data_IF_658997401069
#
_entry.id   IF_658997401069
#
_cell.length_a   1.000
_cell.length_b   1.000
_cell.length_c   1.000
_cell.angle_alpha   90.00
_cell.angle_beta   90.00
_cell.angle_gamma   90.00
#
_symmetry.space_group_name_H-M   'P 1'
#
loop_
_entity.id
_entity.type
_entity.pdbx_description
1 polymer ?
#
# COMPACT_ATOMS: atom_id res chain seq x y z
N UNK A 1 -9.91 21.77 -6.43
CA UNK A 1 -8.57 21.56 -7.77
C UNK A 1 -7.60 20.81 -7.14
N UNK A 2 -7.34 19.50 -7.81
CA UNK A 2 -6.59 18.93 -7.47
C UNK A 2 -4.99 19.05 -7.96
N UNK A 3 -3.97 18.87 -7.24
CA UNK A 3 -2.78 19.10 -7.55
C UNK A 3 -1.54 18.31 -7.28
N UNK A 4 -0.77 18.37 -7.85
CA UNK A 4 0.79 17.35 -7.21
C UNK A 4 1.37 17.60 -5.94
N UNK A 5 1.14 18.84 -5.50
CA UNK A 5 1.78 19.26 -4.22
C UNK A 5 0.77 18.77 -3.37
N UNK A 6 -1.00 18.96 -3.88
CA UNK A 6 -1.63 18.14 -2.79
C UNK A 6 -1.17 16.33 -2.30
N UNK A 7 -1.04 15.96 -3.52
CA UNK A 7 -1.13 14.48 -3.33
C UNK A 7 0.50 14.28 -2.65
N UNK A 8 2.05 15.50 -2.73
CA UNK A 8 2.58 14.94 -1.90
C UNK A 8 2.66 15.50 -0.65
N UNK A 9 1.66 15.93 0.34
CA UNK A 9 1.48 16.20 1.27
C UNK A 9 0.48 15.03 1.71
N UNK A 10 -0.49 14.07 1.10
CA UNK A 10 -1.20 13.15 1.37
C UNK A 10 -0.12 11.72 1.72
N UNK A 11 0.96 11.95 0.86
CA UNK A 11 1.83 11.33 0.79
C UNK A 11 2.80 10.99 2.07
N UNK A 12 3.42 12.00 2.38
CA UNK A 12 4.11 12.58 3.45
C UNK A 12 3.00 12.73 4.65
N UNK A 13 2.15 12.23 4.86
CA UNK A 13 1.43 12.14 6.08
C UNK A 13 0.92 10.47 5.94
N UNK A 14 1.35 9.73 5.46
CA UNK A 14 0.98 8.64 5.36
C UNK A 14 -0.21 7.56 4.76
N UNK A 15 -0.56 8.71 4.19
CA UNK A 15 -2.19 8.87 3.40
C UNK A 15 -1.73 8.50 1.59
N UNK A 16 -1.04 6.98 1.71
CA UNK A 16 -0.50 6.42 0.22
C UNK A 16 -1.35 6.59 -0.64
N UNK A 17 -2.86 5.94 -0.08
CA UNK A 17 -3.66 5.46 -1.08
C UNK A 17 -4.53 6.52 -1.62
N UNK A 18 -4.50 7.74 -0.89
CA UNK A 18 -5.00 9.13 -1.28
C UNK A 18 -4.01 9.91 -2.19
N UNK A 19 -2.74 9.90 -1.85
CA UNK A 19 -2.28 10.19 -2.85
C UNK A 19 -2.19 9.69 -4.18
N UNK A 20 -1.89 8.18 -4.10
CA UNK A 20 -2.27 7.16 -5.85
C UNK A 20 -3.76 7.94 -6.22
N UNK A 21 -5.09 8.07 -6.20
CA UNK A 21 -5.91 8.49 -6.55
C UNK A 21 -6.01 10.15 -6.86
N UNK A 22 -5.30 10.71 -6.10
CA UNK A 22 -4.61 11.95 -6.95
C UNK A 22 -3.70 11.92 -7.97
N UNK A 23 -3.12 11.14 -7.75
CA UNK A 23 -1.97 10.81 -8.70
C UNK A 23 -2.27 10.09 -10.15
N UNK A 24 -3.32 9.16 -9.83
CA UNK A 24 -3.77 8.71 -11.03
C UNK A 24 -5.15 9.80 -11.42
N UNK A 25 -5.48 10.70 -11.35
CA UNK A 25 -6.02 11.73 -11.60
C UNK A 25 -5.69 12.74 -12.17
N UNK A 26 -4.57 13.25 -12.17
CA UNK A 26 -3.55 14.07 -12.66
C UNK A 26 -3.18 13.50 -13.50
N UNK A 27 -2.85 12.26 -13.92
CA UNK A 27 -2.38 11.47 -15.02
C UNK A 27 -3.50 11.47 -16.11
N UNK A 28 -4.09 11.17 -15.58
CA UNK A 28 -5.83 11.12 -16.65
C UNK A 28 -5.87 12.39 -17.31
N UNK A 29 -5.43 13.57 -16.83
CA UNK A 29 -5.19 14.71 -17.65
C UNK A 29 -4.46 15.22 -18.69
N UNK A 30 -3.40 14.34 -18.11
CA UNK A 30 -1.78 14.81 -18.70
C UNK A 30 -1.47 13.22 -18.88
N UNK A 31 -1.53 11.93 -19.96
CA UNK A 31 -0.69 10.48 -19.95
C UNK A 31 0.37 10.64 -20.41
N UNK A 32 0.91 11.84 -21.15
CA UNK A 32 2.37 11.66 -21.07
C UNK A 32 2.95 12.08 -20.35
N UNK A 33 3.04 12.92 -19.01
CA UNK A 33 4.11 13.48 -18.03
C UNK A 33 4.17 11.87 -17.23
N UNK A 34 5.71 11.29 -17.94
CA UNK A 34 6.65 10.38 -16.72
C UNK A 34 7.06 10.70 -15.73
N UNK A 35 6.74 12.13 -15.04
CA UNK A 35 6.71 12.48 -13.69
C UNK A 35 5.85 11.86 -13.07
N UNK A 36 4.38 12.17 -13.10
CA UNK A 36 3.46 11.55 -12.73
C UNK A 36 2.92 10.15 -12.89
N UNK A 37 3.64 9.32 -13.61
CA UNK A 37 3.67 7.91 -13.39
C UNK A 37 4.45 7.21 -13.13
N UNK A 38 5.44 7.35 -12.77
CA UNK A 38 6.65 6.98 -11.79
C UNK A 38 6.50 7.69 -10.63
N UNK A 39 5.61 8.94 -10.23
CA UNK A 39 5.38 9.11 -8.80
C UNK A 39 4.60 7.94 -8.55
N UNK A 40 3.49 7.60 -9.69
CA UNK A 40 1.69 6.90 -8.71
C UNK A 40 2.44 5.41 -9.14
N UNK A 41 4.06 5.02 -9.78
CA UNK A 41 4.35 4.01 -9.58
C UNK A 41 5.05 3.14 -8.33
N UNK A 42 6.30 4.17 -7.61
CA UNK A 42 6.33 4.33 -6.32
C UNK A 42 5.37 4.20 -5.38
N UNK A 43 4.49 5.03 -5.42
CA UNK A 43 3.04 4.76 -4.36
C UNK A 43 2.67 3.21 -4.24
N UNK A 44 2.53 2.88 -5.60
CA UNK A 44 1.85 1.65 -5.71
C UNK A 44 2.85 0.57 -5.23
N UNK A 45 3.95 0.69 -5.40
CA UNK A 45 4.75 -0.25 -4.76
C UNK A 45 4.62 -0.21 -3.12
N UNK A 46 5.01 0.80 -2.77
CA UNK A 46 4.42 1.57 -1.09
C UNK A 46 3.44 0.85 -0.90
N UNK A 47 2.33 0.27 -1.05
CA UNK A 47 1.03 0.15 -0.89
C UNK A 47 1.04 -1.42 -1.47
N UNK A 48 1.64 -2.11 -2.33
CA UNK A 48 1.96 -3.50 -2.29
C UNK A 48 2.90 -4.02 -1.09
N UNK A 49 4.25 -3.21 -0.74
CA UNK A 49 4.44 -4.09 0.06
C UNK A 49 4.26 -3.43 1.74
N UNK A 50 3.40 -2.65 2.10
CA UNK A 50 2.71 -2.44 2.81
C UNK A 50 1.58 -3.94 3.44
N UNK A 51 0.81 -4.18 2.10
CA UNK A 51 0.22 -5.22 2.05
C UNK A 51 0.22 -6.45 2.28
N UNK A 52 1.74 -6.91 2.00
CA UNK A 52 2.56 -7.84 1.68
C UNK A 52 2.82 -8.30 2.88
N UNK A 53 3.46 -7.27 3.75
CA UNK A 53 3.94 -7.56 4.99
C UNK A 53 2.68 -7.90 6.05
N UNK A 54 1.52 -6.97 6.20
CA UNK A 54 0.30 -7.09 6.51
C UNK A 54 0.06 -9.56 6.42
N UNK A 55 -0.01 -9.33 5.07
CA UNK A 55 0.04 -10.79 4.83
C UNK A 55 0.67 -11.69 5.55
N UNK A 56 2.33 -11.75 5.29
CA UNK A 56 3.29 -12.10 5.73
C UNK A 56 2.64 -12.32 7.42
N UNK A 57 2.28 -11.08 8.23
CA UNK A 57 1.98 -11.35 9.61
C UNK A 57 0.90 -12.13 9.66
N UNK A 58 -0.51 -11.73 9.25
CA UNK A 58 -1.40 -12.44 9.19
C UNK A 58 -1.28 -14.11 9.12
N UNK A 59 -0.52 -14.45 8.11
CA UNK A 59 -0.22 -16.04 8.28
C UNK A 59 0.68 -16.71 8.79
N UNK A 60 1.60 -16.07 9.83
CA UNK A 60 2.94 -16.41 10.82
C UNK A 60 1.41 -16.52 12.00
N UNK A 61 0.78 -15.79 12.28
CA UNK A 61 -0.29 -15.55 13.67
C UNK A 61 -0.97 -16.78 13.25
N UNK A 62 -1.90 -17.09 12.02
CA UNK A 62 -2.38 -17.97 11.77
C UNK A 62 -1.48 -19.81 11.69
N UNK A 63 -0.39 -19.87 11.51
CA UNK A 63 0.26 -20.51 11.78
C UNK A 63 0.45 -21.00 13.17
N UNK A 64 1.16 -19.96 13.88
CA UNK A 64 0.64 -19.99 15.50
C UNK A 64 -0.43 -20.35 16.27
N UNK A 65 -1.81 -20.23 16.02
CA UNK A 65 -3.09 -20.48 15.76
C UNK A 65 -3.01 -21.94 16.21
N UNK A 66 -2.52 -22.50 14.34
CA UNK A 66 -2.76 -24.44 14.06
C UNK A 66 -1.92 -24.78 15.31
N UNK A 67 -0.62 -24.38 15.58
CA UNK A 67 0.40 -25.35 16.12
C UNK A 67 0.02 -25.33 17.81
N UNK A 68 -0.95 -24.07 18.10
CA UNK A 68 -1.13 -24.10 19.45
C UNK A 68 -2.35 -25.52 19.62
N UNK A 69 -3.23 -24.81 18.62
CA UNK A 69 -4.55 -26.02 18.70
C UNK A 69 -3.32 -27.28 18.54
N UNK A 70 -2.58 -28.02 17.44
CA UNK A 70 -1.88 -29.04 17.37
C UNK A 70 -1.14 -30.02 19.20
N UNK A 71 -0.85 -28.93 19.69
CA UNK A 71 0.02 -29.12 21.08
C UNK A 71 -0.76 -29.65 22.07
N UNK A 72 -2.18 -28.88 21.21
CA UNK A 72 -3.12 -28.82 22.92
C UNK A 72 -3.90 -30.24 22.81
N UNK A 73 -4.25 -30.48 21.85
CA UNK A 73 -4.42 -31.89 21.66
C UNK A 73 -3.50 -33.09 22.28
N UNK A 74 -2.23 -32.90 22.39
CA UNK A 74 -1.33 -34.02 23.16
C UNK A 74 -1.08 -33.90 24.07
N UNK A 75 -1.89 -33.25 25.15
CA UNK A 75 -2.10 -33.39 26.51
C UNK A 75 -3.55 -34.03 26.98
#
# INVERSE_FOLDING_TARGET
MITRTLAEIYARQGHIEEAADIYRRLLAKSPDDGTLRARLAELEGDLSDARGESHRDARIERLRALLRRVNARRR
#
